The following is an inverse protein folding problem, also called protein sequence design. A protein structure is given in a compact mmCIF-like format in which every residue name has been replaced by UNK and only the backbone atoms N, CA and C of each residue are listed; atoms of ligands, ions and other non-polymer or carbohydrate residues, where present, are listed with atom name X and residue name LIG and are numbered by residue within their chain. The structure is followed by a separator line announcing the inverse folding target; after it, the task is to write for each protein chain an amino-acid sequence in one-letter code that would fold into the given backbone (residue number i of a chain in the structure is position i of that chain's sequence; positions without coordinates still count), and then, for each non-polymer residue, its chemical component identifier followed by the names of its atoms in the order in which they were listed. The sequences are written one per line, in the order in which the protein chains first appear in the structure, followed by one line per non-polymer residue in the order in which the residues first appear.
data_IF_709194455019
#
_entry.id   IF_709194455019
#
_cell.length_a   1.000
_cell.length_b   1.000
_cell.length_c   1.000
_cell.angle_alpha   90.00
_cell.angle_beta   90.00
_cell.angle_gamma   90.00
#
_symmetry.space_group_name_H-M   'P 1'
#
loop_
_entity.id
_entity.type
_entity.pdbx_description
1 polymer ?
#
# COMPACT_ATOMS: atom_id res chain seq x y z
N UNK A 1 -20.20 -23.90 7.79
CA UNK A 1 -19.65 -22.83 8.16
C UNK A 1 -18.44 -22.72 7.50
N UNK A 2 -18.16 -22.08 6.21
CA UNK A 2 -16.83 -21.90 5.92
C UNK A 2 -15.66 -20.69 5.91
N UNK A 3 -14.80 -20.91 6.89
CA UNK A 3 -14.22 -19.45 7.84
C UNK A 3 -13.76 -18.82 6.16
N UNK A 4 -14.12 -17.66 6.26
CA UNK A 4 -13.50 -16.96 4.83
C UNK A 4 -12.60 -16.01 5.26
N UNK A 5 -11.39 -15.41 4.52
CA UNK A 5 -10.89 -14.09 4.98
C UNK A 5 -11.24 -13.21 4.39
N UNK A 6 -11.58 -12.16 4.63
CA UNK A 6 -11.38 -10.62 3.70
C UNK A 6 -10.74 -9.36 3.58
N UNK A 7 -10.49 -8.66 2.14
CA UNK A 7 -9.50 -8.24 2.38
C UNK A 7 -9.82 -7.41 1.40
N UNK A 8 -9.43 -6.10 1.46
CA UNK A 8 -9.59 -4.82 0.28
C UNK A 8 -8.58 -4.84 -0.70
N UNK A 9 -8.44 -5.36 -2.29
CA UNK A 9 -7.70 -4.74 -3.20
C UNK A 9 -7.73 -3.37 -3.45
N UNK A 10 -6.43 -2.90 -3.20
CA UNK A 10 -6.16 -1.79 -4.00
C UNK A 10 -5.33 -1.74 -5.03
N UNK A 11 -6.01 -1.41 -6.58
CA UNK A 11 -5.48 -1.10 -7.22
C UNK A 11 -4.76 0.54 -8.06
N UNK A 12 -4.01 0.47 -8.49
CA UNK A 12 -3.72 2.49 -8.53
C UNK A 12 -2.78 2.17 -10.05
N UNK A 13 -3.13 2.87 -10.67
CA UNK A 13 -2.29 3.65 -11.80
C UNK A 13 -1.98 5.72 -12.05
N UNK A 14 -0.76 5.34 -12.24
CA UNK A 14 -0.34 7.38 -11.93
C UNK A 14 -0.10 7.54 -13.19
N UNK A 15 -1.14 8.87 -13.53
CA UNK A 15 -1.39 10.33 -14.50
C UNK A 15 0.41 10.81 -14.65
N UNK A 16 1.02 10.35 -15.31
CA UNK A 16 2.45 10.41 -15.29
C UNK A 16 2.46 12.04 -15.61
N UNK A 17 1.70 12.69 -16.62
CA UNK A 17 1.76 13.87 -17.18
C UNK A 17 1.03 14.67 -16.32
N UNK A 18 0.51 14.47 -15.17
CA UNK A 18 0.53 15.06 -14.04
C UNK A 18 1.37 15.62 -12.94
N UNK A 19 2.13 14.77 -12.90
CA UNK A 19 3.08 14.55 -12.27
C UNK A 19 4.41 15.96 -12.47
N UNK A 20 4.61 17.13 -11.38
CA UNK A 20 5.51 17.79 -11.91
C UNK A 20 6.63 17.57 -12.43
N UNK A 21 7.27 16.62 -11.54
CA UNK A 21 9.05 16.10 -11.90
C UNK A 21 8.61 14.33 -11.85
N UNK A 22 9.65 14.00 -12.27
CA UNK A 22 9.66 12.55 -12.02
C UNK A 22 10.28 12.10 -10.26
N UNK A 23 10.97 13.46 -9.91
CA UNK A 23 10.97 13.41 -8.05
C UNK A 23 9.56 13.18 -7.83
N UNK A 24 8.73 14.14 -7.56
CA UNK A 24 7.64 14.66 -7.46
C UNK A 24 6.68 13.20 -6.61
N UNK A 25 6.75 12.09 -8.23
CA UNK A 25 6.52 10.76 -8.60
C UNK A 25 7.16 10.12 -7.70
N UNK A 26 8.40 10.08 -7.96
CA UNK A 26 9.26 8.94 -7.12
C UNK A 26 8.82 9.27 -5.25
N UNK A 27 8.42 10.69 -4.82
CA UNK A 27 7.54 10.87 -3.85
C UNK A 27 6.41 10.18 -2.87
N UNK A 28 5.57 10.20 -3.74
CA UNK A 28 4.44 9.42 -4.11
C UNK A 28 4.49 7.97 -4.18
N UNK A 29 5.41 7.27 -4.35
CA UNK A 29 6.24 5.80 -4.24
C UNK A 29 6.98 5.83 -3.18
N UNK A 30 7.92 6.48 -2.85
CA UNK A 30 8.53 6.73 -1.19
C UNK A 30 7.07 6.53 -0.06
N UNK A 31 6.56 7.45 -0.27
CA UNK A 31 5.20 7.49 1.05
C UNK A 31 4.77 6.14 0.82
N UNK A 32 4.16 5.83 -0.35
CA UNK A 32 3.19 4.48 -0.30
C UNK A 32 4.42 3.16 0.32
N UNK A 33 5.49 2.73 -0.06
CA UNK A 33 6.36 1.99 -0.02
C UNK A 33 7.61 1.99 0.98
N UNK A 34 7.41 3.07 1.82
CA UNK A 34 8.94 3.60 2.13
C UNK A 34 10.25 3.38 1.21
N UNK A 35 11.45 3.96 1.80
CA UNK A 35 12.47 3.87 1.27
C UNK A 35 13.77 3.84 2.16
N UNK A 36 15.03 3.50 1.78
CA UNK A 36 16.19 3.69 2.46
C UNK A 36 16.68 5.08 2.00
N UNK A 37 17.10 5.80 3.32
CA UNK A 37 17.63 6.91 3.19
C UNK A 37 19.40 6.91 3.28
N UNK A 38 20.13 6.94 2.45
CA UNK A 38 21.82 6.99 2.75
C UNK A 38 21.74 8.39 2.89
N UNK A 39 22.74 9.04 4.04
CA UNK A 39 23.56 10.07 4.15
C UNK A 39 25.01 9.58 4.65
N UNK A 40 25.73 10.11 3.52
CA UNK A 40 27.17 10.16 4.14
C UNK A 40 27.83 11.60 4.15
N UNK A 41 28.46 11.50 5.45
CA UNK A 41 29.06 12.73 5.92
C UNK A 41 30.46 12.26 6.06
N UNK A 42 31.40 13.14 5.62
CA UNK A 42 32.88 12.68 5.06
C UNK A 42 33.31 10.77 4.84
N UNK A 43 33.45 10.18 5.81
CA UNK A 43 34.05 8.84 5.67
C UNK A 43 32.93 8.36 6.06
N UNK A 44 31.88 8.64 6.70
CA UNK A 44 31.01 7.76 7.09
C UNK A 44 29.63 7.51 6.35
N UNK A 45 29.19 6.70 6.15
CA UNK A 45 27.58 6.27 5.81
C UNK A 45 26.31 5.98 6.60
N UNK A 46 25.99 6.56 6.58
CA UNK A 46 24.59 5.81 7.86
C UNK A 46 23.04 6.10 6.52
N UNK A 47 22.86 4.98 7.01
CA UNK A 47 21.15 4.37 6.68
C UNK A 47 20.17 4.42 7.49
N UNK A 48 19.21 4.99 6.93
CA UNK A 48 17.80 5.46 7.53
C UNK A 48 16.14 4.95 6.89
N UNK A 49 15.88 3.86 7.80
CA UNK A 49 14.78 3.07 6.77
C UNK A 49 13.48 4.33 7.52
N UNK A 50 12.81 4.77 5.98
CA UNK A 50 11.75 5.82 6.05
C UNK A 50 10.53 5.00 5.57
N UNK A 51 9.50 4.51 6.72
CA UNK A 51 8.35 4.02 6.46
C UNK A 51 7.46 4.40 5.67
N UNK A 52 6.67 3.68 4.60
CA UNK A 52 5.64 4.08 3.80
C UNK A 52 4.82 3.74 4.40
N UNK A 53 3.33 4.18 3.88
CA UNK A 53 1.89 4.29 4.57
C UNK A 53 1.34 2.57 4.98
N UNK A 54 2.36 2.06 4.19
CA UNK A 54 1.66 0.49 3.86
C UNK A 54 3.12 -0.27 4.91
N UNK A 55 4.05 0.10 5.13
CA UNK A 55 4.92 -0.68 6.22
C UNK A 55 4.07 -1.01 7.56
N UNK A 56 3.14 -0.08 7.81
CA UNK A 56 2.56 -0.13 9.12
C UNK A 56 1.37 -1.31 9.10
N UNK A 57 0.66 -1.48 7.90
CA UNK A 57 -0.46 -1.87 8.08
C UNK A 57 0.06 -3.70 6.98
N UNK A 58 -0.39 -4.38 7.51
CA UNK A 58 -0.26 -5.71 7.28
C UNK A 58 -1.23 -5.79 5.83
N UNK A 59 -0.15 -6.23 4.59
CA UNK A 59 -0.71 -6.37 3.25
C UNK A 59 0.30 -7.52 2.88
N UNK A 60 -0.37 -7.83 1.68
CA UNK A 60 -0.45 -8.60 0.30
C UNK A 60 0.33 -7.64 -0.93
N UNK A 61 1.18 -7.83 -1.58
CA UNK A 61 1.65 -6.93 -2.53
C UNK A 61 1.87 -7.93 -3.83
N UNK A 62 0.53 -7.35 -4.58
CA UNK A 62 -0.28 -8.71 -5.17
C UNK A 62 0.85 -8.20 -6.88
N UNK A 63 1.08 -6.73 -7.20
CA UNK A 63 2.15 -6.29 -8.43
C UNK A 63 2.38 -4.88 -7.56
N UNK A 64 3.05 -4.24 -8.81
CA UNK A 64 3.48 -2.97 -8.41
C UNK A 64 2.93 -2.02 -8.16
N UNK A 65 1.23 -2.29 -8.87
CA UNK A 65 0.56 -0.99 -9.00
C UNK A 65 -0.59 -1.82 -8.06
N UNK A 66 -0.76 -2.57 -7.15
CA UNK A 66 -1.84 -3.33 -6.50
C UNK A 66 -1.23 -3.95 -5.24
N UNK A 67 -1.94 -4.40 -4.73
CA UNK A 67 -1.58 -4.89 -2.79
C UNK A 67 -2.68 -4.97 -2.14
N UNK A 68 -3.06 -5.87 -1.12
CA UNK A 68 -4.18 -6.45 -0.49
C UNK A 68 -4.03 -6.16 0.62
N UNK A 69 -4.62 -5.06 2.09
CA UNK A 69 -5.23 -5.08 3.25
C UNK A 69 -6.10 -5.13 3.78
N UNK A 70 -6.22 -5.31 4.85
CA UNK A 70 -7.31 -5.98 5.66
C UNK A 70 -8.44 -4.71 5.45
N UNK A 71 -9.62 -4.58 5.98
CA UNK A 71 -10.74 -4.27 5.85
C UNK A 71 -10.42 -3.28 6.71
N UNK A 72 -9.88 -3.62 8.41
CA UNK A 72 -9.95 -2.80 9.37
C UNK A 72 -9.37 -1.77 9.37
N UNK A 73 -8.19 -1.64 8.43
CA UNK A 73 -6.96 -0.66 8.13
C UNK A 73 -7.19 0.33 7.12
N UNK A 74 -8.23 0.49 6.46
CA UNK A 74 -8.66 1.21 5.15
C UNK A 74 -7.91 2.58 4.88
N UNK A 75 -9.07 3.09 6.08
CA UNK A 75 -8.62 4.63 6.05
C UNK A 75 -7.61 5.52 5.85
N UNK A 76 -6.32 5.37 6.71
CA UNK A 76 -5.16 5.97 6.31
C UNK A 76 -4.43 5.85 4.89
N UNK A 77 -4.94 4.53 4.65
CA UNK A 77 -4.46 4.63 2.59
C UNK A 77 -5.32 5.50 2.35
N UNK A 78 -6.86 4.97 2.03
CA UNK A 78 -8.02 6.16 1.24
C UNK A 78 -7.58 7.34 1.30
N UNK A 79 -7.17 8.25 2.62
CA UNK A 79 -6.67 9.43 2.80
C UNK A 79 -5.68 9.76 1.96
N UNK A 80 -4.71 8.54 2.48
CA UNK A 80 -3.59 8.97 1.39
C UNK A 80 -3.65 8.97 -0.28
N UNK A 81 -4.67 8.15 -0.77
CA UNK A 81 -4.87 8.24 -2.54
C UNK A 81 -5.71 8.92 -2.56
N UNK A 82 -6.98 9.86 -1.60
CA UNK A 82 -7.65 10.72 -2.23
C UNK A 82 -6.71 12.08 -2.03
N UNK A 83 -5.68 12.11 -1.03
CA UNK A 83 -4.97 13.50 -1.48
C UNK A 83 -3.80 13.67 -2.60
N UNK A 84 -3.83 11.99 -3.54
CA UNK A 84 -3.00 12.16 -4.66
C UNK A 84 -4.20 12.26 -6.11
N UNK A 85 -5.11 12.14 -5.78
CA UNK A 85 -6.41 11.60 -6.41
C UNK A 85 -6.32 13.03 -8.18
N UNK A 86 -5.95 13.54 -7.72
CA UNK A 86 -5.65 14.43 -8.96
C UNK A 86 -4.55 13.99 -9.86
N UNK A 87 -3.61 13.42 -9.72
CA UNK A 87 -2.63 12.57 -10.17
C UNK A 87 -2.29 11.22 -10.38
N UNK A 88 -3.31 10.01 -9.39
CA UNK A 88 -3.40 8.70 -9.41
C UNK A 88 -4.77 8.59 -9.06
N UNK A 89 -4.88 7.99 -10.28
CA UNK A 89 -6.42 6.91 -10.14
C UNK A 89 -6.42 5.73 -9.35
N UNK A 90 -7.54 5.40 -8.58
CA UNK A 90 -7.09 4.18 -7.54
C UNK A 90 -8.61 3.19 -7.59
N UNK A 91 -8.68 2.31 -7.49
CA UNK A 91 -9.70 1.78 -7.45
C UNK A 91 -9.98 0.67 -5.87
N UNK A 92 -11.05 0.35 -5.34
CA UNK A 92 -10.55 -0.86 -3.99
C UNK A 92 -11.67 -1.60 -4.62
N UNK A 93 -11.33 -2.92 -4.37
CA UNK A 93 -12.69 -4.33 -4.36
C UNK A 93 -12.46 -4.83 -3.14
N UNK A 94 -13.70 -5.43 -2.67
CA UNK A 94 -13.60 -6.54 -2.10
C UNK A 94 -12.98 -7.99 -1.86
N UNK A 95 -12.56 -8.61 -1.48
CA UNK A 95 -11.74 -10.07 -1.95
C UNK A 95 -12.20 -11.08 -1.13
N UNK A 96 -12.35 -11.74 -1.25
CA UNK A 96 -12.01 -13.38 -0.85
C UNK A 96 -10.66 -13.78 -0.55
N UNK A 97 -10.21 -14.11 0.67
CA UNK A 97 -8.46 -14.66 0.70
C UNK A 97 -8.61 -16.18 1.03
N UNK A 98 -7.75 -17.23 0.08
CA UNK A 98 -7.47 -18.36 0.66
C UNK A 98 -6.16 -18.20 1.29
N UNK A 99 -6.33 -19.48 2.24
CA UNK A 99 -5.82 -19.40 3.55
C UNK A 99 -4.25 -19.18 3.50
N UNK A 100 -3.79 -19.19 2.48
CA UNK A 100 -1.91 -19.17 2.06
C UNK A 100 -1.93 -17.91 2.10
N UNK A 101 -2.61 -16.91 1.60
CA UNK A 101 -2.32 -15.28 2.02
C UNK A 101 -3.07 -15.05 3.63
N UNK A 102 -3.93 -15.92 3.85
CA UNK A 102 -4.65 -15.45 5.22
C UNK A 102 -4.13 -14.96 6.38
N UNK A 103 -2.98 -15.54 6.96
CA UNK A 103 -2.10 -15.17 7.77
C UNK A 103 -2.09 -14.01 8.40
N UNK A 104 -2.09 -12.88 7.75
CA UNK A 104 -1.90 -11.79 8.08
C UNK A 104 -3.38 -10.78 8.23
N UNK A 105 -4.43 -11.42 8.04
CA UNK A 105 -5.85 -10.90 8.30
C UNK A 105 -6.77 -11.73 8.92
N UNK A 106 -7.84 -11.26 9.31
CA UNK A 106 -9.20 -11.67 10.39
C UNK A 106 -9.94 -12.51 10.01
N UNK A 107 -10.24 -13.29 10.47
CA UNK A 107 -11.12 -14.75 10.35
C UNK A 107 -12.52 -13.97 10.08
N UNK A 108 -13.97 -14.29 9.07
CA UNK A 108 -15.09 -14.00 9.54
C UNK A 108 -15.77 -15.25 9.36
N UNK A 109 -16.94 -15.16 9.98
CA UNK A 109 -17.44 -16.42 9.72
C UNK A 109 -19.08 -16.02 8.73
N UNK A 110 -19.66 -16.92 7.75
CA UNK A 110 -19.88 -16.59 6.43
C UNK A 110 -21.28 -17.50 6.35
N UNK A 111 -22.55 -17.06 6.83
CA UNK A 111 -23.71 -18.18 6.17
C UNK A 111 -23.76 -17.91 4.21
N UNK A 112 -24.30 -19.28 4.12
CA UNK A 112 -24.36 -19.80 2.75
C UNK A 112 -25.42 -19.19 2.54
#
# INVERSE_FOLDING_TARGET
MTKVKRGILFTFSVKTEKFKTPSERTTFFRKLYGWKQVVTNDEKTYEYERPGIIDDVPHEKVDQSSFIVPEHDIDEIMDFFEHWSNKVMFRTFKVLLDDDISKMFDEFEVDE
#
